data_IF_301531214223
#
_entry.id   IF_301531214223
#
_cell.length_a   1.000
_cell.length_b   1.000
_cell.length_c   1.000
_cell.angle_alpha   90.00
_cell.angle_beta   90.00
_cell.angle_gamma   90.00
#
_symmetry.space_group_name_H-M   'P 1'
#
loop_
_entity.id
_entity.type
_entity.pdbx_description
1 polymer ?
#
# COMPACT_ATOMS: atom_id res chain seq x y z
N UNK A 1 1.21 35.92 23.82
CA UNK A 1 0.21 34.95 24.30
C UNK A 1 0.03 33.93 23.21
N UNK A 2 0.48 32.36 23.69
CA UNK A 2 -0.32 31.39 22.76
C UNK A 2 -1.63 31.07 22.98
N UNK A 3 -2.27 30.43 21.56
CA UNK A 3 -2.85 29.37 21.60
C UNK A 3 -3.56 29.15 20.59
N UNK A 4 -3.27 28.25 19.80
CA UNK A 4 -3.71 27.74 18.67
C UNK A 4 -2.81 26.04 18.10
N UNK A 5 -3.93 25.03 17.87
CA UNK A 5 -2.99 23.77 17.95
C UNK A 5 -2.48 23.72 16.54
N UNK A 6 -1.59 22.67 16.57
CA UNK A 6 -1.16 22.45 15.07
C UNK A 6 -1.70 22.22 14.06
N UNK A 7 -1.70 22.50 12.85
CA UNK A 7 -2.36 21.65 11.61
C UNK A 7 -2.70 20.17 11.83
N UNK A 8 -3.51 19.92 12.33
CA UNK A 8 -4.10 18.32 11.96
C UNK A 8 -4.81 18.62 10.26
N UNK A 9 -4.01 17.56 9.87
CA UNK A 9 -4.21 17.45 8.07
C UNK A 9 -5.03 16.20 8.06
N UNK A 10 -6.38 16.98 8.43
CA UNK A 10 -7.33 15.50 7.97
C UNK A 10 -7.52 15.48 6.59
N UNK A 11 -6.68 14.41 6.18
CA UNK A 11 -7.07 14.32 4.92
C UNK A 11 -8.84 13.65 4.55
N UNK A 12 -9.54 13.92 3.66
CA UNK A 12 -10.84 14.11 3.30
C UNK A 12 -11.60 14.75 3.03
N UNK A 13 -13.05 14.81 2.37
CA UNK A 13 -13.83 15.49 2.26
C UNK A 13 -14.46 16.02 3.59
N UNK A 14 -14.49 17.10 4.11
CA UNK A 14 -14.94 17.36 5.27
C UNK A 14 -16.66 17.69 5.03
N UNK A 15 -17.57 16.70 5.67
CA UNK A 15 -19.20 17.53 5.92
C UNK A 15 -19.29 18.69 6.26
N UNK A 16 -20.29 19.36 5.19
CA UNK A 16 -20.58 20.82 5.96
C UNK A 16 -21.91 21.15 5.60
N UNK A 17 -22.88 21.33 6.33
CA UNK A 17 -24.31 21.53 6.28
C UNK A 17 -24.54 23.37 5.51
N UNK A 18 -25.64 23.28 4.79
CA UNK A 18 -25.74 24.64 3.89
C UNK A 18 -27.27 24.87 3.56
N UNK A 19 -27.38 26.03 4.21
CA UNK A 19 -28.68 26.73 3.73
C UNK A 19 -28.97 27.13 2.13
N UNK A 20 -29.85 26.95 1.81
CA UNK A 20 -30.24 27.65 0.59
C UNK A 20 -29.74 29.18 -0.17
N UNK A 21 -28.57 28.82 -1.32
CA UNK A 21 -28.09 29.70 -1.69
C UNK A 21 -26.89 29.67 -1.06
N UNK A 22 -25.98 28.71 -0.24
CA UNK A 22 -24.63 29.30 0.28
C UNK A 22 -23.67 28.29 -0.40
N UNK A 23 -24.23 27.71 -1.98
CA UNK A 23 -23.87 26.52 -2.28
C UNK A 23 -21.93 27.42 -2.78
N UNK A 24 -22.34 28.16 -2.81
CA UNK A 24 -20.37 29.29 -3.33
C UNK A 24 -20.48 29.72 -1.98
N UNK A 25 -20.39 29.74 -1.37
CA UNK A 25 -19.72 30.46 0.28
C UNK A 25 -18.68 30.23 0.11
N UNK A 26 -17.70 31.40 0.73
CA UNK A 26 -16.40 30.95 0.95
C UNK A 26 -15.80 29.66 1.39
N UNK A 27 -16.92 30.04 3.43
CA UNK A 27 -16.61 29.05 4.06
C UNK A 27 -17.35 27.53 3.89
N UNK A 28 -17.87 27.05 2.45
CA UNK A 28 -18.38 26.04 2.42
C UNK A 28 -17.31 25.66 0.98
N UNK A 29 -16.17 26.09 0.27
CA UNK A 29 -15.46 25.85 -0.34
C UNK A 29 -13.64 25.44 0.27
N UNK A 30 -13.30 24.46 -0.20
CA UNK A 30 -11.78 23.83 0.54
C UNK A 30 -11.51 23.75 -0.94
N UNK A 31 -10.46 24.36 -1.16
CA UNK A 31 -9.32 24.72 -2.44
C UNK A 31 -8.71 23.01 -2.05
N UNK A 32 -8.25 22.21 -3.21
CA UNK A 32 -7.54 21.01 -3.27
C UNK A 32 -6.86 21.07 -4.43
N UNK A 33 -5.52 21.13 -4.44
CA UNK A 33 -4.03 21.43 -5.59
C UNK A 33 -4.40 19.63 -5.67
N UNK A 34 -4.76 19.11 -6.63
CA UNK A 34 -4.48 17.98 -6.99
C UNK A 34 -2.83 17.80 -6.95
N UNK A 35 -2.45 16.60 -6.09
CA UNK A 35 -1.33 15.92 -5.68
C UNK A 35 -0.44 16.86 -5.08
N UNK A 36 -0.31 18.25 -4.35
CA UNK A 36 0.01 18.81 -4.02
C UNK A 36 0.59 18.38 -2.51
N UNK A 37 0.26 17.33 -1.75
CA UNK A 37 0.73 17.21 -0.16
C UNK A 37 2.07 16.45 -0.39
N UNK A 38 2.76 15.80 -0.89
CA UNK A 38 3.75 14.90 -1.44
C UNK A 38 2.87 13.68 -1.12
N UNK A 39 3.52 12.28 -1.14
CA UNK A 39 3.32 11.36 -1.24
C UNK A 39 4.72 10.08 -1.02
N UNK A 40 4.37 9.23 0.11
CA UNK A 40 5.67 8.22 0.27
C UNK A 40 4.85 6.93 -0.58
N UNK A 41 5.85 6.21 -0.90
CA UNK A 41 5.26 5.16 -1.18
C UNK A 41 6.02 4.13 -0.57
N UNK A 42 5.26 2.98 0.14
CA UNK A 42 5.41 1.81 0.88
C UNK A 42 4.78 0.84 0.10
N UNK A 43 6.23 -0.56 0.74
CA UNK A 43 5.72 -1.81 -0.11
C UNK A 43 5.93 -2.38 1.59
N UNK A 44 5.19 -3.64 1.33
CA UNK A 44 4.84 -4.57 2.89
C UNK A 44 4.09 -5.90 2.18
N UNK A 45 4.56 -6.97 3.34
CA UNK A 45 4.30 -8.63 2.60
C UNK A 45 3.18 -8.73 4.26
N UNK A 46 2.17 -8.93 4.00
CA UNK A 46 1.36 -10.03 4.86
C UNK A 46 1.32 -11.40 4.66
N UNK A 47 1.14 -11.96 5.63
CA UNK A 47 0.96 -13.28 5.74
C UNK A 47 -0.21 -14.40 6.69
N UNK A 48 -0.47 -15.27 6.27
CA UNK A 48 -0.54 -16.16 7.86
C UNK A 48 -0.35 -15.98 9.40
N UNK A 49 0.88 -15.88 9.26
CA UNK A 49 1.45 -16.29 10.57
C UNK A 49 2.32 -14.58 10.73
N UNK A 50 2.43 -13.92 10.11
CA UNK A 50 2.87 -12.42 10.46
C UNK A 50 2.70 -11.83 9.22
N UNK A 51 3.28 -10.44 9.39
CA UNK A 51 3.93 -9.27 8.05
C UNK A 51 5.05 -9.20 7.94
N UNK A 52 5.95 -8.51 7.02
CA UNK A 52 7.05 -7.80 6.90
C UNK A 52 7.54 -6.62 7.40
N UNK A 53 8.70 -5.87 7.76
CA UNK A 53 8.63 -4.39 7.83
C UNK A 53 8.43 -3.97 6.46
N UNK A 54 7.99 -2.38 7.09
CA UNK A 54 7.43 -1.59 6.14
C UNK A 54 8.75 -1.27 5.28
N UNK A 55 8.78 -1.47 3.43
CA UNK A 55 9.82 -0.62 3.10
C UNK A 55 9.72 0.41 2.38
N UNK A 56 10.22 1.71 2.90
CA UNK A 56 9.81 3.06 2.26
C UNK A 56 10.90 3.39 0.75
N UNK A 57 9.91 3.67 -0.09
CA UNK A 57 10.34 3.29 -1.65
C UNK A 57 10.62 5.00 -1.90
N UNK A 58 11.72 5.36 -1.97
CA UNK A 58 11.88 6.94 -2.27
C UNK A 58 11.61 6.84 -4.06
N UNK A 59 10.32 8.03 -4.21
CA UNK A 59 10.09 8.40 -5.18
C UNK A 59 10.48 9.59 -6.08
N UNK A 60 11.32 10.58 -5.15
CA UNK A 60 12.36 11.44 -6.16
C UNK A 60 13.54 10.72 -6.40
N UNK A 61 13.71 11.09 -7.79
CA UNK A 61 14.92 10.58 -8.52
C UNK A 61 16.16 11.43 -8.01
N UNK A 62 17.55 11.26 -7.78
CA UNK A 62 18.91 12.16 -7.95
C UNK A 62 18.94 13.50 -8.71
N UNK A 63 17.42 13.39 -10.03
CA UNK A 63 17.50 14.45 -10.49
C UNK A 63 16.12 15.75 -9.94
N UNK A 64 15.99 14.91 -8.92
CA UNK A 64 14.44 16.01 -8.48
C UNK A 64 13.17 15.53 -9.10
N UNK A 65 13.33 14.98 -10.05
CA UNK A 65 12.14 14.72 -10.71
C UNK A 65 11.39 13.53 -9.90
N UNK A 66 10.07 13.00 -9.70
CA UNK A 66 9.02 12.32 -9.52
C UNK A 66 9.31 10.80 -10.13
N UNK A 67 10.20 9.81 -9.87
CA UNK A 67 10.39 8.56 -10.31
C UNK A 67 9.18 7.56 -9.85
N UNK A 68 9.25 6.74 -10.60
CA UNK A 68 8.22 5.28 -9.98
C UNK A 68 9.16 4.15 -9.44
N UNK A 69 8.89 3.10 -9.03
CA UNK A 69 9.38 2.12 -8.67
C UNK A 69 9.56 1.53 -10.23
N UNK A 70 11.00 1.31 -10.38
CA UNK A 70 11.67 0.33 -11.04
C UNK A 70 11.93 -1.48 -11.27
N UNK A 71 11.93 -2.27 -11.89
CA UNK A 71 12.25 -3.35 -12.08
C UNK A 71 13.47 -3.53 -11.06
N UNK A 72 14.47 -3.14 -11.30
CA UNK A 72 15.89 -3.02 -10.98
C UNK A 72 16.07 -2.95 -9.57
N UNK A 73 14.74 -1.86 -9.24
CA UNK A 73 14.33 -1.04 -7.42
C UNK A 73 13.82 -2.30 -6.80
N UNK A 74 12.97 -2.84 -7.45
CA UNK A 74 11.37 -3.81 -6.97
C UNK A 74 12.97 -5.07 -6.79
N UNK A 75 13.89 -5.23 -6.83
CA UNK A 75 14.53 -6.63 -6.62
C UNK A 75 15.59 -6.05 -5.73
N UNK A 76 16.51 -4.91 -5.58
CA UNK A 76 17.18 -4.91 -4.72
C UNK A 76 16.40 -4.08 -3.48
N UNK A 77 15.86 -3.21 -3.86
CA UNK A 77 15.11 -2.34 -2.65
C UNK A 77 13.94 -3.31 -1.68
N UNK A 78 12.98 -4.25 -2.50
CA UNK A 78 12.29 -5.11 -1.53
C UNK A 78 12.91 -6.94 -2.28
N UNK A 79 12.65 -7.42 -2.91
CA UNK A 79 12.73 -8.70 -3.26
C UNK A 79 13.99 -9.17 -2.59
N UNK A 80 14.97 -8.86 -2.60
CA UNK A 80 16.61 -9.18 -2.23
C UNK A 80 16.46 -10.37 -0.69
N UNK A 81 15.48 -9.02 0.62
CA UNK A 81 15.81 -9.69 1.89
C UNK A 81 14.03 -10.23 1.94
N UNK A 82 13.89 -10.57 0.72
CA UNK A 82 12.43 -11.69 1.67
C UNK A 82 12.43 -13.66 1.16
N UNK A 83 12.21 -13.93 2.16
CA UNK A 83 12.06 -14.92 1.77
C UNK A 83 10.54 -15.91 2.07
N UNK A 84 10.03 -15.46 1.24
CA UNK A 84 8.45 -16.27 1.04
C UNK A 84 7.72 -16.12 0.12
N UNK A 85 6.93 -16.83 -0.59
CA UNK A 85 5.57 -17.41 -1.66
C UNK A 85 5.13 -15.98 -1.94
N UNK A 86 5.13 -15.16 -2.81
CA UNK A 86 4.64 -14.18 -3.27
C UNK A 86 3.44 -13.82 -3.80
N UNK A 87 2.61 -13.53 -3.19
CA UNK A 87 1.42 -13.14 -4.17
C UNK A 87 1.63 -11.91 -4.76
N UNK A 88 1.74 -11.69 -5.77
CA UNK A 88 1.77 -9.97 -6.40
C UNK A 88 0.90 -9.56 -7.74
N UNK A 89 0.00 -8.14 -7.41
CA UNK A 89 -0.41 -7.82 -8.80
C UNK A 89 0.49 -8.09 -10.08
N UNK A 90 0.01 -7.52 -11.22
CA UNK A 90 0.82 -7.27 -12.49
C UNK A 90 0.79 -5.71 -12.64
N UNK A 91 1.48 -5.22 -11.97
CA UNK A 91 2.13 -4.23 -12.31
C UNK A 91 3.55 -4.24 -13.43
N UNK A 92 3.48 -2.98 -13.41
CA UNK A 92 4.92 -3.23 -14.65
C UNK A 92 6.18 -3.59 -13.98
N UNK A 93 6.73 -2.99 -12.73
CA UNK A 93 7.84 -3.80 -12.37
C UNK A 93 7.74 -4.95 -11.87
N UNK A 94 6.33 -5.69 -11.29
CA UNK A 94 6.56 -6.77 -10.88
C UNK A 94 6.48 -7.82 -11.89
N UNK A 95 5.83 -7.79 -13.34
CA UNK A 95 5.98 -8.41 -14.49
C UNK A 95 6.91 -8.68 -15.41
N UNK A 96 7.86 -7.44 -15.08
CA UNK A 96 9.32 -7.53 -15.49
C UNK A 96 10.17 -8.61 -15.50
N UNK A 97 10.65 -8.88 -16.88
CA UNK A 97 11.48 -10.22 -17.31
C UNK A 97 12.47 -10.71 -16.22
N UNK A 98 13.08 -9.80 -16.17
CA UNK A 98 14.33 -9.63 -14.77
C UNK A 98 13.96 -9.85 -13.41
N UNK A 99 12.32 -9.61 -13.14
CA UNK A 99 11.57 -9.87 -11.77
C UNK A 99 11.25 -11.22 -11.87
N UNK A 100 10.90 -11.93 -12.50
CA UNK A 100 10.28 -13.55 -13.22
C UNK A 100 11.60 -13.84 -13.19
N UNK A 101 12.66 -13.70 -13.62
CA UNK A 101 13.91 -14.40 -13.53
C UNK A 101 14.64 -14.63 -12.12
N UNK A 102 14.93 -13.23 -11.68
CA UNK A 102 15.12 -13.23 -10.28
C UNK A 102 14.13 -14.27 -9.21
N UNK A 103 12.97 -14.27 -9.54
CA UNK A 103 11.78 -15.01 -8.67
C UNK A 103 12.26 -16.43 -8.61
N UNK A 104 12.62 -16.67 -10.38
CA UNK A 104 12.99 -18.31 -10.19
C UNK A 104 14.15 -18.68 -9.87
N UNK A 105 15.42 -18.09 -9.85
CA UNK A 105 16.51 -18.42 -9.22
C UNK A 105 16.51 -18.31 -7.97
N UNK A 106 15.97 -17.37 -6.68
CA UNK A 106 15.89 -17.14 -5.62
C UNK A 106 15.15 -17.95 -4.92
N UNK A 107 14.34 -18.73 -5.53
CA UNK A 107 13.71 -19.72 -5.38
C UNK A 107 12.01 -19.47 -4.29
N UNK A 108 11.70 -17.84 -4.61
CA UNK A 108 10.98 -17.30 -3.65
C UNK A 108 9.84 -17.85 -3.85
N UNK A 109 9.24 -18.86 -4.43
CA UNK A 109 8.34 -19.47 -4.65
C UNK A 109 7.36 -20.85 -3.40
N UNK A 110 8.78 -21.33 -2.72
CA UNK A 110 8.54 -22.46 -1.56
C UNK A 110 9.48 -22.08 -0.44
N UNK A 111 9.43 -20.68 0.30
CA UNK A 111 9.56 -20.77 1.14
C UNK A 111 8.75 -19.96 2.52
N UNK A 112 8.61 -20.33 4.03
CA UNK A 112 7.57 -20.10 4.54
C UNK A 112 8.30 -18.52 5.37
N UNK A 113 7.22 -17.40 5.47
CA UNK A 113 7.54 -16.06 6.07
C UNK A 113 8.40 -16.03 6.97
N UNK A 114 9.48 -15.87 7.43
CA UNK A 114 10.19 -15.79 8.58
C UNK A 114 9.91 -14.35 9.18
N UNK A 115 10.42 -14.79 10.79
CA UNK A 115 9.38 -14.29 12.17
C UNK A 115 10.67 -13.10 11.99
N UNK A 116 9.97 -11.88 12.69
CA UNK A 116 10.69 -10.67 13.14
C UNK A 116 11.70 -10.99 13.32
N UNK A 117 13.43 -9.97 12.93
CA UNK A 117 13.85 -9.43 13.28
C UNK A 117 14.39 -7.93 13.40
N UNK A 118 13.46 -7.65 14.07
CA UNK A 118 13.61 -6.01 14.24
C UNK A 118 14.41 -5.33 13.74
N UNK A 119 13.94 -4.22 13.27
CA UNK A 119 14.57 -2.98 13.36
C UNK A 119 13.69 -1.62 12.88
N UNK A 120 12.63 -1.09 13.23
CA UNK A 120 11.88 0.42 12.81
C UNK A 120 10.87 0.13 13.66
N UNK A 121 10.79 1.41 14.29
CA UNK A 121 9.71 2.36 15.54
C UNK A 121 8.83 2.11 15.17
N UNK A 122 7.79 1.82 15.65
CA UNK A 122 5.96 1.82 15.79
C UNK A 122 5.40 2.55 14.55
N UNK A 123 5.25 1.64 13.59
CA UNK A 123 3.79 2.06 12.75
C UNK A 123 2.42 1.49 12.59
N UNK A 124 1.64 2.22 12.62
CA UNK A 124 -0.04 1.49 13.00
C UNK A 124 -0.19 0.12 11.90
N UNK A 125 0.91 -0.14 10.98
CA UNK A 125 1.21 -1.50 10.42
C UNK A 125 1.51 -2.77 11.32
N UNK A 126 2.30 -2.22 12.62
CA UNK A 126 3.00 -3.15 13.44
C UNK A 126 1.56 -3.62 15.04
N UNK A 127 0.96 -2.87 14.86
CA UNK A 127 -0.16 -2.55 15.78
C UNK A 127 -1.37 -2.98 15.47
N UNK A 128 -1.83 -3.28 13.92
CA UNK A 128 -2.93 -3.85 13.63
C UNK A 128 -2.91 -5.27 14.12
N UNK A 129 -3.67 -5.96 14.90
CA UNK A 129 -4.11 -7.22 15.35
C UNK A 129 -3.83 -8.26 13.79
N UNK A 130 -3.25 -9.25 14.09
CA UNK A 130 -3.10 -10.36 13.15
C UNK A 130 -4.10 -10.87 12.30
N UNK A 131 -5.08 -11.50 12.93
CA UNK A 131 -6.87 -11.66 12.41
C UNK A 131 -7.18 -10.15 11.42
N UNK A 132 -7.10 -9.24 11.72
CA UNK A 132 -7.60 -7.87 10.63
C UNK A 132 -6.54 -8.60 9.60
N UNK A 133 -5.38 -8.86 9.66
CA UNK A 133 -4.27 -9.33 8.53
C UNK A 133 -4.77 -10.60 7.28
N UNK A 134 -5.28 -11.48 8.78
CA UNK A 134 -5.59 -12.74 8.06
C UNK A 134 -6.92 -12.78 7.42
N UNK A 135 -7.85 -11.94 7.83
CA UNK A 135 -8.89 -12.09 6.71
C UNK A 135 -9.06 -11.89 5.62
N UNK A 136 -8.26 -11.00 4.68
CA UNK A 136 -7.91 -10.79 2.99
C UNK A 136 -7.49 -12.61 2.84
N UNK A 137 -6.96 -13.36 3.19
CA UNK A 137 -6.37 -14.15 2.83
C UNK A 137 -7.11 -15.09 3.07
N UNK A 138 -7.89 -15.02 4.07
CA UNK A 138 -8.64 -16.43 4.44
C UNK A 138 -10.23 -16.42 3.96
N UNK A 139 -10.48 -14.54 2.93
CA UNK A 139 -11.46 -14.31 2.30
C UNK A 139 -11.34 -15.25 0.72
N UNK A 140 -9.93 -15.34 0.22
CA UNK A 140 -9.68 -15.39 -1.29
C UNK A 140 -10.34 -16.80 -1.74
N UNK A 141 -10.77 -17.71 -1.18
CA UNK A 141 -11.44 -18.99 -1.90
C UNK A 141 -12.87 -18.37 -2.08
N UNK A 142 -13.40 -17.63 -0.75
CA UNK A 142 -15.15 -16.93 -1.53
C UNK A 142 -14.98 -16.28 -2.27
N UNK A 143 -13.50 -15.17 -2.67
CA UNK A 143 -13.53 -14.19 -4.04
C UNK A 143 -13.68 -14.79 -4.77
N UNK A 144 -12.46 -16.25 -5.46
CA UNK A 144 -12.38 -16.81 -6.46
C UNK A 144 -13.74 -17.43 -6.57
N UNK A 145 -14.38 -18.09 -5.59
CA UNK A 145 -15.54 -18.89 -6.25
C UNK A 145 -16.94 -17.78 -6.65
N UNK A 146 -16.46 -16.59 -6.00
CA UNK A 146 -17.43 -15.35 -6.44
C UNK A 146 -17.30 -15.13 -7.67
N UNK A 147 -15.89 -14.92 -8.43
CA UNK A 147 -15.66 -14.77 -9.48
C UNK A 147 -16.20 -15.76 -10.24
N UNK A 148 -15.58 -17.04 -11.01
CA UNK A 148 -15.96 -17.93 -11.11
C UNK A 148 -17.96 -17.75 -11.56
N UNK A 149 -18.58 -17.87 -10.20
CA UNK A 149 -20.27 -17.21 -10.14
C UNK A 149 -20.58 -16.44 -11.64
N UNK A 150 -19.66 -15.55 -11.23
CA UNK A 150 -20.58 -13.90 -12.21
C UNK A 150 -19.59 -14.27 -13.72
N UNK A 151 -18.74 -15.60 -14.13
CA UNK A 151 -18.22 -15.27 -15.06
C UNK A 151 -16.78 -14.90 -15.62
N UNK A 152 -16.28 -14.17 -14.43
CA UNK A 152 -15.26 -13.10 -14.30
C UNK A 152 -16.22 -11.48 -14.61
N UNK A 153 -16.97 -11.32 -13.72
CA UNK A 153 -17.82 -10.35 -14.18
C UNK A 153 -17.72 -9.93 -12.57
N UNK A 154 -17.88 -8.76 -12.25
CA UNK A 154 -17.22 -7.94 -10.82
C UNK A 154 -18.18 -8.14 -10.08
N UNK A 155 -17.41 -7.92 -8.76
CA UNK A 155 -17.76 -9.11 -7.38
C UNK A 155 -18.13 -8.14 -6.60
N UNK A 156 -18.83 -8.29 -5.73
CA UNK A 156 -18.76 -7.55 -4.48
C UNK A 156 -17.89 -7.40 -3.41
N UNK A 157 -17.19 -8.51 -3.73
CA UNK A 157 -15.73 -8.03 -2.75
C UNK A 157 -14.47 -6.84 -3.39
#
# INVERSE_FOLDING_TARGET
MSNGPPYSYKYGRRRVYRGRGERYAQSCIKERVPFGGGSFMVWGGISMNGRTELVFIDMVRQNGSRGGLTAHRYITEILENQNFTLMQDNARPHAAAQVRQHCEESCICEKSCAYDSGITKNTNFRRMPQDVLKTPIKSMRNRLESIIRARGGNTPY
#
